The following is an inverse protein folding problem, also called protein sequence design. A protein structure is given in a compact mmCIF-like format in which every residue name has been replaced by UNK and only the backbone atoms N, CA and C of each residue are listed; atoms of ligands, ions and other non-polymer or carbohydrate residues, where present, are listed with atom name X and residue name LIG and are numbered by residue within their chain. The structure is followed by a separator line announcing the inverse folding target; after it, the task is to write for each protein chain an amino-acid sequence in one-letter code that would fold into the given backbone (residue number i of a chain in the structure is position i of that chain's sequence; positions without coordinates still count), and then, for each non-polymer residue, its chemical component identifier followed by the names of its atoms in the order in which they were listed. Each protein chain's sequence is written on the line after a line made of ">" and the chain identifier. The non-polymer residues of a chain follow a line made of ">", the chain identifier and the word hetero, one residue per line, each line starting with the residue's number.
data_IF_656990078740
#
_entry.id   IF_656990078740
#
_cell.length_a   1.000
_cell.length_b   1.000
_cell.length_c   1.000
_cell.angle_alpha   90.00
_cell.angle_beta   90.00
_cell.angle_gamma   90.00
#
_symmetry.space_group_name_H-M   'P 1'
#
loop_
_entity.id
_entity.type
_entity.pdbx_description
1 polymer ?
#
# COMPACT_ATOMS: atom_id res chain seq x y z
N UNK A 1 20.76 8.98 -1.90
CA UNK A 1 19.70 9.46 -2.27
C UNK A 1 18.95 8.14 -1.67
N UNK A 2 18.00 8.05 -0.85
CA UNK A 2 17.68 6.71 -0.42
C UNK A 2 16.68 5.90 -1.11
N UNK A 3 17.16 4.84 -0.62
CA UNK A 3 16.83 3.83 -1.62
C UNK A 3 15.49 3.31 -0.93
N UNK A 4 14.07 3.87 -1.09
CA UNK A 4 12.64 3.35 -0.78
C UNK A 4 12.43 2.23 -1.41
N UNK A 5 12.87 1.28 -0.93
CA UNK A 5 12.66 -0.23 -1.43
C UNK A 5 11.01 -0.52 -0.77
N UNK A 6 9.95 -0.66 -1.62
CA UNK A 6 8.97 -0.80 -1.18
C UNK A 6 8.22 -2.77 -1.09
N UNK A 7 8.30 -2.85 -0.11
CA UNK A 7 7.14 -4.74 -0.01
C UNK A 7 5.99 -4.36 -0.13
N UNK A 8 5.65 -5.61 -0.92
CA UNK A 8 4.63 -5.87 -1.18
C UNK A 8 3.75 -6.75 -0.14
N UNK A 9 2.78 -5.86 0.03
CA UNK A 9 1.97 -6.14 1.43
C UNK A 9 1.27 -7.32 1.29
N UNK A 10 0.20 -7.03 0.02
CA UNK A 10 -0.71 -7.55 -0.13
C UNK A 10 -0.56 -7.67 -2.10
N UNK A 11 -0.37 -8.57 -2.92
CA UNK A 11 -0.59 -8.38 -4.48
C UNK A 11 -2.00 -8.39 -4.72
N UNK A 12 -2.75 -9.25 -4.29
CA UNK A 12 -4.24 -8.94 -4.60
C UNK A 12 -5.18 -9.05 -3.59
N UNK A 13 -6.01 -7.68 -3.19
CA UNK A 13 -7.13 -7.97 -1.84
C UNK A 13 -8.07 -8.66 -2.38
N UNK A 14 -8.53 -9.01 -3.62
CA UNK A 14 -9.77 -9.99 -4.33
C UNK A 14 -10.95 -9.14 -3.49
N UNK A 15 -10.69 -7.69 -3.63
CA UNK A 15 -11.98 -6.85 -3.21
C UNK A 15 -12.18 -5.77 -4.11
N UNK A 16 -13.35 -5.11 -4.30
CA UNK A 16 -13.56 -3.66 -4.67
C UNK A 16 -13.31 -2.91 -3.83
N UNK A 17 -13.14 -3.07 -2.43
CA UNK A 17 -12.78 -2.29 -1.52
C UNK A 17 -11.99 -1.07 -1.31
N UNK A 18 -12.01 -0.02 -1.06
CA UNK A 18 -10.76 1.11 -1.06
C UNK A 18 -10.29 1.27 0.35
N UNK A 19 -10.79 -0.08 0.99
CA UNK A 19 -9.78 0.07 2.66
C UNK A 19 -9.22 -1.18 2.28
N UNK A 20 -8.32 -1.08 3.32
CA UNK A 20 -7.18 -2.08 3.90
C UNK A 20 -6.74 -2.04 5.12
N UNK A 21 -6.70 -2.46 6.08
CA UNK A 21 -6.26 -2.47 7.28
C UNK A 21 -4.89 -3.19 7.45
N UNK A 22 -3.76 -2.84 7.66
CA UNK A 22 -2.14 -3.47 7.88
C UNK A 22 -2.29 -3.61 9.60
N UNK A 23 -2.60 -4.70 10.42
CA UNK A 23 -2.01 -5.30 11.24
C UNK A 23 -0.38 -5.16 11.89
N UNK A 24 -0.12 -5.64 12.74
CA UNK A 24 1.28 -5.41 13.08
C UNK A 24 2.47 -5.00 12.98
N UNK A 25 1.81 -3.06 12.58
CA UNK A 25 2.64 -2.04 12.98
C UNK A 25 3.27 -1.34 14.33
N UNK A 26 4.83 -1.46 14.49
CA UNK A 26 5.46 -0.97 15.38
C UNK A 26 4.76 0.82 15.61
N UNK A 27 4.85 1.03 16.90
CA UNK A 27 4.41 2.22 17.13
C UNK A 27 5.69 3.42 16.98
N UNK A 28 5.24 4.57 17.01
CA UNK A 28 6.29 5.33 16.29
C UNK A 28 6.84 5.47 14.96
N UNK A 29 6.36 4.75 14.15
CA UNK A 29 7.20 4.72 12.71
C UNK A 29 6.57 4.54 12.21
N UNK A 30 6.34 5.45 10.88
CA UNK A 30 5.98 6.28 10.18
C UNK A 30 6.24 5.39 8.86
N UNK A 31 5.09 4.96 8.39
CA UNK A 31 4.94 3.96 7.18
C UNK A 31 3.97 4.73 6.13
N UNK A 32 4.80 4.52 4.83
CA UNK A 32 4.15 4.95 3.64
C UNK A 32 3.65 3.55 2.98
N UNK A 33 2.22 4.16 2.50
CA UNK A 33 1.08 3.15 1.38
C UNK A 33 1.31 3.84 -0.12
N UNK A 34 1.18 2.88 -0.53
CA UNK A 34 0.70 3.03 -1.91
C UNK A 34 -0.18 1.88 -2.55
N UNK A 35 -1.06 2.18 -3.46
CA UNK A 35 -2.24 1.36 -3.43
C UNK A 35 -2.11 1.42 -5.41
N UNK A 36 -2.55 0.09 -5.37
CA UNK A 36 -2.97 -0.11 -7.15
C UNK A 36 -4.27 -0.60 -7.51
N UNK A 37 -4.72 -0.58 -8.57
CA UNK A 37 -5.99 -0.74 -8.85
C UNK A 37 -5.78 -2.07 -9.52
N UNK A 38 -6.15 -3.33 -9.68
CA UNK A 38 -6.11 -4.25 -10.35
C UNK A 38 -7.55 -4.86 -11.15
N UNK A 39 -7.40 -5.10 -12.62
CA UNK A 39 -8.64 -5.28 -13.61
C UNK A 39 -8.48 -6.82 -14.36
N UNK A 40 -9.40 -7.28 -14.56
CA UNK A 40 -9.01 -8.79 -15.39
C UNK A 40 -7.67 -7.91 -16.61
N UNK A 41 -7.44 -6.64 -17.06
CA UNK A 41 -6.70 -6.31 -18.26
C UNK A 41 -5.36 -5.86 -17.83
N UNK A 42 -5.00 -5.78 -16.41
CA UNK A 42 -4.08 -5.78 -15.51
C UNK A 42 -3.60 -5.14 -14.54
N UNK A 43 -2.73 -4.60 -13.70
CA UNK A 43 -2.48 -3.70 -12.95
C UNK A 43 -2.16 -1.95 -13.01
N UNK A 44 -3.26 -0.98 -12.37
CA UNK A 44 -2.58 0.54 -12.73
C UNK A 44 -1.41 1.29 -12.41
N UNK A 45 -1.51 2.07 -12.52
CA UNK A 45 -0.26 3.34 -11.87
C UNK A 45 -0.66 3.52 -10.41
N UNK A 46 0.64 3.28 -9.65
CA UNK A 46 0.53 3.40 -8.26
C UNK A 46 -0.34 5.14 -7.84
N UNK A 47 -1.15 4.76 -7.07
CA UNK A 47 -1.63 6.18 -6.16
C UNK A 47 -0.67 6.93 -5.59
N UNK A 48 -1.28 8.07 -5.16
CA UNK A 48 -0.57 9.06 -4.33
C UNK A 48 -0.06 8.61 -3.26
N UNK A 49 1.27 8.91 -2.86
CA UNK A 49 1.79 8.36 -1.71
C UNK A 49 1.15 9.33 -0.52
N UNK A 50 0.77 8.46 0.63
CA UNK A 50 0.14 9.31 1.66
C UNK A 50 0.50 8.45 3.02
N UNK A 51 0.76 9.85 4.00
CA UNK A 51 1.84 8.95 5.25
C UNK A 51 0.65 9.03 6.38
N UNK A 52 0.80 7.93 7.25
CA UNK A 52 -0.01 7.50 8.07
C UNK A 52 0.72 7.39 9.64
N UNK A 53 0.76 8.02 10.72
CA UNK A 53 1.15 7.91 12.19
C UNK A 53 0.31 7.32 12.60
N UNK A 54 0.79 6.65 13.56
CA UNK A 54 0.09 5.82 14.87
C UNK A 54 0.70 5.69 15.94
#
# INVERSE_FOLDING_TARGET
>A
MADTTWSIIVSNTGSTATTYSNPGLSPNTTYYYRVFAINDVGTSLRSNTTSADF
#
